data_IF_806510259977
#
_entry.id   IF_806510259977
#
_cell.length_a   1.000
_cell.length_b   1.000
_cell.length_c   1.000
_cell.angle_alpha   90.00
_cell.angle_beta   90.00
_cell.angle_gamma   90.00
#
_symmetry.space_group_name_H-M   'P 1'
#
loop_
_entity.id
_entity.type
_entity.pdbx_description
1 polymer ?
#
# COMPACT_ATOMS: atom_id res chain seq x y z
N UNK A 1 -33.39 -17.79 10.74
CA UNK A 1 -32.63 -17.70 9.40
C UNK A 1 -31.24 -17.01 9.77
N UNK A 2 -30.16 -17.60 9.50
CA UNK A 2 -28.62 -17.75 10.20
C UNK A 2 -28.70 -16.49 9.26
N UNK A 3 -27.82 -15.50 9.71
CA UNK A 3 -26.96 -14.13 9.36
C UNK A 3 -25.90 -15.01 9.02
N UNK A 4 -25.22 -14.81 7.13
CA UNK A 4 -23.75 -15.43 7.18
C UNK A 4 -23.46 -14.35 7.71
N UNK A 5 -22.14 -15.06 7.54
CA UNK A 5 -20.92 -13.79 8.52
C UNK A 5 -20.43 -13.42 7.13
N UNK A 6 -19.78 -12.11 7.81
CA UNK A 6 -19.55 -11.38 7.18
C UNK A 6 -17.99 -12.16 6.75
N UNK A 7 -17.70 -11.87 5.27
CA UNK A 7 -16.20 -12.24 4.99
C UNK A 7 -14.87 -11.76 5.59
N UNK A 8 -15.00 -10.64 5.64
CA UNK A 8 -13.55 -10.33 6.71
C UNK A 8 -14.41 -9.95 8.01
N UNK A 9 -13.96 -10.55 9.48
CA UNK A 9 -14.02 -10.64 10.81
C UNK A 9 -13.51 -8.96 11.38
N UNK A 10 -12.96 -7.93 10.83
CA UNK A 10 -12.68 -7.14 11.09
C UNK A 10 -13.15 -5.61 10.30
N UNK A 11 -13.61 -4.13 10.91
CA UNK A 11 -13.19 -3.11 10.04
C UNK A 11 -12.54 -2.44 9.53
N UNK A 12 -12.16 -1.92 8.63
CA UNK A 12 -10.99 -1.46 7.87
C UNK A 12 -10.47 -0.04 7.71
N UNK A 13 -9.88 0.64 8.10
CA UNK A 13 -9.49 1.94 7.64
C UNK A 13 -8.73 2.49 7.18
N UNK A 14 -8.29 3.28 6.46
CA UNK A 14 -7.01 3.73 6.11
C UNK A 14 -6.61 4.93 5.69
N UNK A 15 -4.83 5.49 5.96
CA UNK A 15 -5.01 6.67 6.01
C UNK A 15 -3.39 7.18 5.22
N UNK A 16 -3.72 7.73 4.34
CA UNK A 16 -2.52 8.21 3.53
C UNK A 16 -1.71 9.10 4.34
N UNK A 17 -0.35 8.72 4.00
CA UNK A 17 0.45 9.71 5.09
C UNK A 17 0.66 11.21 4.65
N UNK A 18 0.61 12.06 5.95
CA UNK A 18 1.07 13.22 5.59
C UNK A 18 1.54 13.89 3.79
N UNK A 19 1.32 14.97 3.55
CA UNK A 19 2.33 15.47 2.10
C UNK A 19 3.40 15.60 2.26
N UNK A 20 4.86 15.32 1.50
CA UNK A 20 6.40 15.01 1.49
C UNK A 20 5.82 15.79 -0.06
N UNK A 21 7.32 16.78 0.41
CA UNK A 21 7.83 17.32 -1.18
C UNK A 21 7.88 16.85 -2.36
N UNK A 22 8.33 15.45 -2.52
CA UNK A 22 8.34 14.65 -3.75
C UNK A 22 6.80 14.69 -4.21
N UNK A 23 5.86 14.60 -3.36
CA UNK A 23 4.63 14.45 -3.56
C UNK A 23 4.10 16.20 -4.11
N UNK A 24 4.32 17.29 -3.87
CA UNK A 24 4.59 18.13 -4.14
C UNK A 24 4.83 18.68 -5.38
N UNK A 25 6.08 17.63 -6.24
CA UNK A 25 6.35 17.91 -7.30
C UNK A 25 6.43 16.94 -8.05
N UNK A 26 5.00 16.08 -7.50
CA UNK A 26 4.44 14.72 -8.51
C UNK A 26 5.74 13.75 -8.52
N UNK A 27 6.90 13.48 -8.23
CA UNK A 27 7.40 12.95 -8.03
C UNK A 27 7.19 11.35 -7.45
N UNK A 28 7.76 10.52 -7.64
CA UNK A 28 7.87 9.00 -7.35
C UNK A 28 9.03 9.06 -6.27
N UNK A 29 8.82 8.14 -4.90
CA UNK A 29 9.44 8.00 -4.06
C UNK A 29 9.10 6.60 -3.30
N UNK A 30 9.74 5.74 -3.52
CA UNK A 30 9.43 4.20 -3.28
C UNK A 30 10.81 3.11 -3.01
N UNK A 31 11.76 3.83 -2.90
CA UNK A 31 13.18 3.45 -2.37
C UNK A 31 13.19 3.30 -0.77
N UNK A 32 13.91 2.69 -0.20
CA UNK A 32 14.54 2.36 0.70
C UNK A 32 15.65 1.54 0.64
N UNK A 33 16.45 1.39 -0.60
CA UNK A 33 17.49 0.54 -0.92
C UNK A 33 18.31 1.25 -1.79
N UNK A 34 19.88 1.48 -1.98
CA UNK A 34 21.06 1.96 -2.49
C UNK A 34 21.09 1.21 -4.21
N UNK A 35 20.50 2.34 -5.04
CA UNK A 35 20.78 2.17 -6.40
C UNK A 35 22.54 2.91 -6.66
N UNK A 36 23.47 1.36 -6.96
CA UNK A 36 25.00 1.73 -7.41
C UNK A 36 24.79 2.11 -9.16
N UNK A 37 25.51 3.61 -9.32
CA UNK A 37 25.25 3.52 -10.24
C UNK A 37 26.58 4.35 -11.14
N UNK A 38 27.81 3.22 -10.63
CA UNK A 38 28.77 3.00 -10.98
C UNK A 38 30.02 4.40 -10.55
N UNK A 39 31.10 4.47 -10.88
CA UNK A 39 32.06 5.29 -10.81
C UNK A 39 32.83 5.46 -8.94
N UNK A 40 31.86 4.74 -8.04
CA UNK A 40 32.88 4.79 -7.09
C UNK A 40 31.41 6.17 -6.07
N UNK A 41 31.04 6.70 -6.57
CA UNK A 41 30.13 7.81 -6.29
C UNK A 41 28.40 6.77 -5.64
N UNK A 42 28.73 6.26 -4.72
CA UNK A 42 27.13 5.80 -4.21
C UNK A 42 26.46 7.47 -3.62
N UNK A 43 25.26 7.57 -4.21
CA UNK A 43 24.04 8.10 -3.44
C UNK A 43 23.96 7.81 -2.47
N UNK A 44 24.54 8.36 -1.20
CA UNK A 44 24.05 7.85 0.01
C UNK A 44 22.92 8.43 0.28
N UNK A 45 21.77 7.23 0.31
CA UNK A 45 20.77 6.98 0.93
C UNK A 45 20.29 7.97 1.66
N UNK A 46 19.57 8.74 0.99
CA UNK A 46 18.81 9.68 1.88
C UNK A 46 17.21 9.38 1.21
N UNK A 47 17.30 8.12 2.79
CA UNK A 47 16.05 7.88 2.58
C UNK A 47 14.75 8.73 3.38
N UNK A 48 13.99 8.69 2.64
CA UNK A 48 12.48 9.71 2.89
C UNK A 48 12.26 9.61 4.15
N UNK A 49 12.76 11.21 4.80
CA UNK A 49 12.72 11.27 6.22
C UNK A 49 13.74 11.36 6.91
N UNK A 50 14.91 11.07 6.43
CA UNK A 50 16.29 11.19 7.06
C UNK A 50 16.93 12.67 7.25
N UNK A 51 16.73 13.12 6.30
CA UNK A 51 17.13 14.66 6.31
C UNK A 51 16.56 15.33 7.83
N UNK A 52 17.29 16.15 9.05
CA UNK A 52 16.63 17.22 9.54
C UNK A 52 15.98 18.16 9.57
N UNK A 53 16.08 18.67 8.63
CA UNK A 53 15.00 19.26 8.00
C UNK A 53 13.77 19.27 7.38
N UNK A 54 13.46 17.78 7.02
CA UNK A 54 12.41 17.18 6.40
C UNK A 54 12.01 16.19 7.79
N UNK A 55 12.25 16.31 8.70
CA UNK A 55 11.99 15.11 10.30
C UNK A 55 10.86 15.57 10.60
N UNK A 56 10.63 14.72 11.23
CA UNK A 56 9.23 15.10 12.17
C UNK A 56 9.68 15.75 12.91
N UNK A 57 9.49 17.08 14.07
CA UNK A 57 9.71 18.03 15.33
C UNK A 57 9.60 16.49 16.12
N UNK A 58 10.46 16.93 17.35
CA UNK A 58 10.22 15.85 18.53
C UNK A 58 9.26 15.29 19.19
N UNK A 59 8.19 15.92 19.34
CA UNK A 59 6.93 15.94 19.81
C UNK A 59 5.99 14.98 18.20
N UNK A 60 6.27 15.07 17.32
CA UNK A 60 6.02 14.69 16.11
C UNK A 60 6.08 13.16 16.22
N UNK A 61 7.70 12.81 16.40
CA UNK A 61 8.50 11.44 16.62
C UNK A 61 7.84 11.06 17.98
N UNK A 62 7.16 11.91 18.99
CA UNK A 62 6.73 11.05 20.16
C UNK A 62 5.40 10.43 19.39
N UNK A 63 4.33 11.27 18.94
CA UNK A 63 2.77 10.89 18.49
C UNK A 63 3.02 10.01 17.37
N UNK A 64 4.21 9.98 17.15
CA UNK A 64 4.21 8.94 15.63
C UNK A 64 4.75 7.70 16.43
N UNK A 65 5.75 7.59 17.50
CA UNK A 65 6.10 6.31 18.10
C UNK A 65 4.70 5.74 19.20
N UNK A 66 4.21 6.98 19.55
CA UNK A 66 2.91 6.22 20.35
C UNK A 66 1.72 5.55 19.38
N UNK A 67 1.36 6.34 18.27
CA UNK A 67 0.37 5.85 17.74
C UNK A 67 1.17 4.49 17.01
N UNK A 68 2.50 4.35 16.87
CA UNK A 68 3.09 3.06 16.11
C UNK A 68 2.84 1.71 17.36
N UNK A 69 2.88 2.24 19.02
CA UNK A 69 3.18 1.24 20.14
C UNK A 69 1.51 1.20 20.29
N UNK A 70 0.28 2.11 19.99
CA UNK A 70 -0.89 2.29 20.27
C UNK A 70 -1.54 1.23 18.74
N UNK A 71 -0.65 1.21 17.63
CA UNK A 71 -1.44 0.25 16.18
C UNK A 71 -0.18 -0.80 16.45
N UNK A 72 0.16 -1.12 16.87
CA UNK A 72 1.22 -2.03 17.28
C UNK A 72 1.26 -3.19 16.01
N UNK A 73 1.96 -3.41 14.93
CA UNK A 73 3.10 -4.29 14.17
C UNK A 73 3.23 -3.38 12.86
N UNK A 74 4.68 -3.25 12.91
CA UNK A 74 5.00 -2.49 11.32
C UNK A 74 4.92 -4.08 10.27
N UNK A 75 4.08 -3.53 8.83
CA UNK A 75 3.99 -4.73 8.19
C UNK A 75 4.72 -4.13 7.27
N UNK A 76 5.59 -4.93 6.56
CA UNK A 76 6.75 -4.90 5.39
C UNK A 76 6.09 -4.80 4.19
N UNK A 77 4.30 -5.56 3.79
CA UNK A 77 3.74 -5.87 3.56
C UNK A 77 2.77 -4.46 2.85
N UNK A 78 3.22 -3.28 3.64
CA UNK A 78 2.26 -2.00 3.69
C UNK A 78 3.35 -1.15 2.74
N UNK A 79 4.24 -1.26 2.63
CA UNK A 79 5.02 -0.31 2.31
C UNK A 79 4.88 0.43 0.74
N UNK A 80 5.02 1.61 0.27
CA UNK A 80 4.81 1.98 -1.12
C UNK A 80 5.54 1.14 -1.98
N UNK A 81 4.69 0.96 -3.25
CA UNK A 81 5.04 0.39 -4.45
C UNK A 81 6.62 0.62 -4.43
N UNK A 82 7.32 -0.51 -5.27
CA UNK A 82 8.82 -0.02 -6.10
C UNK A 82 8.49 -0.21 -6.89
N UNK A 83 8.92 0.98 -7.34
CA UNK A 83 8.78 0.93 -9.49
C UNK A 83 9.52 0.92 -9.84
N UNK A 84 10.71 0.06 -9.71
CA UNK A 84 12.56 0.10 -9.69
C UNK A 84 13.09 0.88 -9.85
N UNK A 85 14.25 0.67 -10.42
CA UNK A 85 15.32 2.01 -9.69
C UNK A 85 15.57 2.80 -10.87
N UNK A 86 14.92 2.56 -12.40
CA UNK A 86 15.08 3.63 -13.34
C UNK A 86 13.53 4.96 -12.82
N UNK A 87 13.00 4.16 -12.25
CA UNK A 87 11.93 5.66 -12.06
C UNK A 87 11.46 6.18 -10.97
N UNK A 88 12.54 5.82 -9.67
CA UNK A 88 12.74 7.03 -8.54
C UNK A 88 13.05 8.00 -9.09
N UNK A 89 11.90 8.95 -8.56
CA UNK A 89 12.37 10.56 -8.98
C UNK A 89 11.86 10.78 -10.23
N UNK A 90 11.66 10.14 -11.34
CA UNK A 90 10.42 10.40 -12.10
C UNK A 90 9.18 10.74 -11.89
N UNK A 91 8.20 11.07 -12.93
CA UNK A 91 6.96 11.52 -13.03
C UNK A 91 5.55 10.66 -13.12
N UNK A 92 5.13 9.78 -12.15
CA UNK A 92 3.82 8.91 -12.55
C UNK A 92 2.84 8.55 -13.50
N UNK A 93 3.05 9.65 -14.10
CA UNK A 93 2.33 9.40 -15.51
C UNK A 93 2.70 8.24 -17.01
N UNK A 94 3.29 7.90 -16.92
CA UNK A 94 4.25 6.89 -18.03
C UNK A 94 3.69 5.76 -17.19
N UNK A 95 3.57 5.35 -16.10
CA UNK A 95 3.38 4.34 -15.07
C UNK A 95 2.11 3.91 -14.87
N UNK A 96 1.25 4.26 -15.37
CA UNK A 96 -0.48 4.61 -14.92
C UNK A 96 -0.43 3.78 -16.72
N UNK A 97 -0.25 5.00 -17.49
CA UNK A 97 -0.82 4.16 -19.15
C UNK A 97 -0.40 2.60 -18.86
N UNK A 98 0.77 2.27 -18.23
CA UNK A 98 1.18 0.84 -17.99
C UNK A 98 0.04 0.07 -17.54
N UNK A 99 0.26 0.25 -16.22
CA UNK A 99 -1.11 -0.74 -15.34
C UNK A 99 -2.23 -0.84 -15.94
N UNK A 100 -2.75 0.48 -16.25
CA UNK A 100 -4.28 0.34 -17.49
C UNK A 100 -3.99 -0.63 -18.62
N UNK A 101 -2.92 -0.66 -19.32
CA UNK A 101 -2.71 -1.49 -20.15
C UNK A 101 -2.75 -2.87 -19.90
N UNK A 102 -1.45 -3.40 -18.74
CA UNK A 102 -1.74 -4.79 -17.64
C UNK A 102 -1.18 -4.54 -16.66
N UNK A 103 -1.96 -4.60 -15.52
CA UNK A 103 -1.87 -4.18 -14.48
C UNK A 103 -0.90 -5.29 -13.22
N UNK A 104 -0.53 -6.43 -14.27
CA UNK A 104 0.53 -7.89 -13.78
C UNK A 104 2.09 -7.73 -14.32
N UNK A 105 2.46 -6.68 -15.50
CA UNK A 105 3.35 -6.37 -15.82
C UNK A 105 4.28 -5.36 -15.03
N UNK A 106 5.46 -5.37 -14.81
CA UNK A 106 6.10 -4.59 -13.72
C UNK A 106 7.19 -4.05 -15.08
N UNK A 107 7.86 -2.57 -14.62
CA UNK A 107 9.02 -2.40 -15.44
C UNK A 107 10.27 -2.97 -14.43
N UNK A 108 11.44 -3.10 -15.01
CA UNK A 108 12.22 -3.86 -15.07
C UNK A 108 12.58 -3.44 -13.73
N UNK A 109 13.13 -4.34 -12.86
CA UNK A 109 13.46 -4.36 -11.48
C UNK A 109 12.23 -3.62 -10.20
N UNK A 110 10.81 -3.77 -10.72
CA UNK A 110 9.90 -2.89 -9.88
C UNK A 110 8.67 -4.22 -9.70
N UNK A 111 7.81 -3.72 -9.19
CA UNK A 111 6.61 -4.47 -8.65
C UNK A 111 5.36 -4.23 -9.47
N UNK A 112 5.00 -4.63 -10.01
CA UNK A 112 3.62 -5.15 -10.31
C UNK A 112 2.17 -4.16 -9.69
N UNK A 113 1.13 -4.08 -10.01
CA UNK A 113 -0.13 -3.72 -9.26
C UNK A 113 -0.33 -5.39 -8.38
N UNK A 114 -0.21 -6.38 -9.29
CA UNK A 114 -0.49 -7.78 -8.97
C UNK A 114 0.38 -7.97 -7.94
N UNK A 115 2.15 -7.76 -7.55
CA UNK A 115 3.04 -7.85 -6.91
C UNK A 115 2.80 -7.13 -5.51
N UNK A 116 2.29 -6.21 -5.82
CA UNK A 116 1.54 -5.36 -4.80
C UNK A 116 0.45 -6.10 -3.97
N UNK A 117 -0.20 -6.37 -4.42
CA UNK A 117 -1.60 -7.11 -4.25
C UNK A 117 -1.60 -8.09 -3.19
N UNK A 118 -0.64 -9.32 -4.14
CA UNK A 118 0.40 -10.56 -3.07
C UNK A 118 0.80 -10.43 -1.82
N UNK A 119 1.33 -8.97 -1.48
CA UNK A 119 2.08 -8.92 -0.33
C UNK A 119 0.95 -8.48 0.43
N UNK A 120 0.28 -7.51 0.00
CA UNK A 120 -0.94 -6.73 1.04
C UNK A 120 -2.18 -8.31 1.48
N UNK A 121 -2.53 -9.15 0.25
CA UNK A 121 -2.99 -10.67 0.47
C UNK A 121 -2.55 -11.12 1.85
N UNK A 122 -1.21 -11.32 1.90
CA UNK A 122 -0.41 -11.93 3.34
C UNK A 122 -1.00 -11.31 4.82
N UNK A 123 -0.59 -9.82 4.41
CA UNK A 123 -1.16 -8.78 5.54
C UNK A 123 -2.54 -8.93 6.22
N UNK A 124 -3.22 -8.96 4.91
CA UNK A 124 -4.43 -9.10 5.28
C UNK A 124 -5.28 -11.08 6.31
N UNK A 125 -4.44 -11.74 5.48
CA UNK A 125 -4.42 -13.06 5.90
C UNK A 125 -4.02 -12.70 7.50
N UNK A 126 -3.29 -12.41 7.81
CA UNK A 126 -2.22 -12.24 9.09
C UNK A 126 -3.24 -11.56 10.09
N UNK A 127 -3.94 -10.30 9.62
CA UNK A 127 -4.34 -9.28 10.58
C UNK A 127 -6.36 -10.03 10.82
N UNK A 128 -6.82 -10.70 9.70
CA UNK A 128 -8.01 -11.53 9.79
C UNK A 128 -7.32 -12.77 10.91
N UNK A 129 -6.40 -13.50 11.06
CA UNK A 129 -6.28 -14.46 11.60
C UNK A 129 -6.01 -14.01 12.68
N UNK A 130 -5.45 -12.90 13.51
CA UNK A 130 -4.73 -12.80 14.60
C UNK A 130 -6.07 -11.82 15.34
N UNK A 131 -6.88 -11.39 14.94
CA UNK A 131 -7.80 -10.02 15.39
C UNK A 131 -9.46 -10.45 15.06
N UNK A 132 -10.31 -10.20 15.71
CA UNK A 132 -11.48 -10.58 15.12
C UNK A 132 -12.73 -9.82 15.63
N UNK A 133 -13.41 -8.95 14.86
CA UNK A 133 -14.29 -8.00 15.69
C UNK A 133 -13.36 -6.18 15.88
N UNK A 134 -12.14 -6.09 15.71
CA UNK A 134 -11.81 -5.18 15.59
C UNK A 134 -12.14 -3.99 14.68
N UNK A 135 -11.82 -2.58 14.91
CA UNK A 135 -11.28 -1.82 14.26
C UNK A 135 -9.95 -1.53 13.86
N UNK A 136 -9.47 -1.97 12.38
CA UNK A 136 -7.98 -1.72 11.34
C UNK A 136 -7.94 -0.40 11.20
N UNK A 137 -6.90 0.05 11.37
CA UNK A 137 -6.52 1.17 10.55
C UNK A 137 -4.66 0.31 9.88
N UNK A 138 -4.70 0.67 8.55
CA UNK A 138 -3.77 1.07 7.67
C UNK A 138 -3.05 2.74 7.62
N UNK A 139 -1.83 2.67 8.26
CA UNK A 139 -1.15 3.73 7.71
C UNK A 139 -0.24 3.25 6.66
N UNK A 140 -0.22 4.04 5.27
CA UNK A 140 0.38 3.27 4.43
C UNK A 140 0.56 5.03 3.26
N UNK A 141 1.08 4.38 2.09
CA UNK A 141 0.97 5.07 0.98
C UNK A 141 -0.10 5.38 -0.15
N UNK A 142 0.25 5.62 -1.05
CA UNK A 142 -0.55 6.04 -2.50
C UNK A 142 -1.28 4.28 -3.15
N UNK A 143 -0.16 4.42 -3.79
CA UNK A 143 -0.19 2.72 -4.70
C UNK A 143 -0.66 1.33 -3.33
N UNK A 144 -0.15 0.70 -2.27
CA UNK A 144 -0.76 -0.11 -1.73
C UNK A 144 -2.48 0.62 -0.98
N UNK A 145 -2.44 1.79 -0.72
CA UNK A 145 -3.82 2.08 -0.14
C UNK A 145 -5.24 1.64 -1.10
N UNK A 146 -4.82 2.48 -2.22
CA UNK A 146 -5.33 2.15 -3.67
C UNK A 146 -5.79 0.28 -3.68
N UNK A 147 -4.86 -0.33 -4.09
CA UNK A 147 -4.96 -1.63 -4.55
C UNK A 147 -5.39 -2.40 -3.60
N UNK A 148 -5.33 -2.24 -1.94
CA UNK A 148 -5.91 -2.84 -1.15
C UNK A 148 -7.79 -2.44 -0.81
N UNK A 149 -7.97 -1.31 -1.26
CA UNK A 149 -9.29 -0.92 -1.61
C UNK A 149 -9.83 -1.20 -2.66
N UNK A 150 -9.26 -1.28 -3.73
CA UNK A 150 -9.93 -2.12 -5.00
C UNK A 150 -10.11 -3.80 -4.33
N UNK A 151 -9.63 -4.31 -3.87
CA UNK A 151 -9.41 -6.14 -3.22
C UNK A 151 -10.51 -6.22 -2.33
N UNK A 152 -10.79 -5.04 -1.67
CA UNK A 152 -11.46 -5.36 -0.52
C UNK A 152 -12.89 -4.90 -1.38
N UNK A 153 -13.26 -3.90 -1.72
CA UNK A 153 -14.60 -3.63 -2.49
C UNK A 153 -15.00 -4.97 -2.88
N UNK A 154 -13.93 -5.53 -3.74
CA UNK A 154 -14.71 -6.69 -4.46
C UNK A 154 -14.94 -8.22 -3.80
N UNK A 155 -14.17 -8.65 -3.15
CA UNK A 155 -14.17 -9.50 -1.42
C UNK A 155 -15.20 -9.50 -0.86
N UNK A 156 -15.48 -8.33 -0.23
CA UNK A 156 -16.86 -8.46 0.15
C UNK A 156 -17.82 -8.83 -0.09
N UNK A 157 -18.73 -8.23 -1.80
CA UNK A 157 -19.77 -8.72 -1.89
C UNK A 157 -19.83 -10.39 -2.11
N UNK A 158 -19.11 -10.67 -2.19
CA UNK A 158 -19.25 -12.18 -2.64
C UNK A 158 -19.37 -13.28 -1.25
N UNK A 159 -20.91 -13.82 -1.17
CA UNK A 159 -21.04 -15.07 -0.91
C UNK A 159 -20.70 -15.77 -1.10
N UNK A 160 -19.33 -16.27 -0.62
CA UNK A 160 -19.04 -17.98 -1.33
C UNK A 160 -18.17 -18.95 -0.19
N UNK A 161 -18.57 -20.05 -0.15
CA UNK A 161 -17.99 -21.18 0.95
C UNK A 161 -16.63 -20.65 1.35
N UNK A 162 -16.30 -21.95 2.46
CA UNK A 162 -14.79 -21.39 3.29
C UNK A 162 -13.56 -21.97 2.28
N UNK A 163 -13.02 -20.60 1.53
CA UNK A 163 -12.17 -20.34 0.75
C UNK A 163 -11.22 -19.21 1.38
N UNK A 164 -9.96 -19.63 2.16
CA UNK A 164 -9.23 -18.73 2.52
C UNK A 164 -9.00 -17.11 1.94
N UNK A 165 -8.89 -16.32 2.74
CA UNK A 165 -8.27 -15.26 2.33
C UNK A 165 -7.48 -15.44 1.36
N UNK A 166 -6.60 -15.68 1.16
CA UNK A 166 -5.29 -15.71 0.04
C UNK A 166 -5.71 -16.55 -1.13
N UNK A 167 -6.90 -17.67 -1.00
CA UNK A 167 -7.27 -17.57 -2.47
C UNK A 167 -8.70 -17.18 -2.57
N UNK A 168 -9.28 -16.05 -2.07
CA UNK A 168 -10.13 -15.44 -2.69
C UNK A 168 -9.43 -13.89 -2.66
N UNK A 169 -8.84 -13.73 -2.65
CA UNK A 169 -8.19 -12.41 -3.27
C UNK A 169 -7.44 -12.61 -4.50
N UNK A 170 -6.85 -14.18 -4.97
CA UNK A 170 -6.20 -14.73 -5.75
C UNK A 170 -7.29 -14.39 -7.25
N UNK A 171 -8.38 -14.95 -6.76
CA UNK A 171 -9.74 -15.42 -7.60
C UNK A 171 -9.96 -13.67 -8.06
N UNK A 172 -9.91 -12.89 -7.21
CA UNK A 172 -10.54 -11.54 -7.53
C UNK A 172 -9.10 -10.52 -8.66
N UNK A 173 -8.27 -10.82 -8.37
CA UNK A 173 -6.47 -10.67 -8.60
C UNK A 173 -7.08 -10.75 -10.38
N UNK A 174 -7.98 -10.06 -11.10
CA UNK A 174 -8.13 -9.55 -12.67
C UNK A 174 -7.35 -8.27 -13.50
N UNK A 175 -7.43 -8.95 -14.64
CA UNK A 175 -6.97 -7.48 -14.89
C UNK A 175 -8.13 -6.31 -15.15
N UNK A 176 -9.29 -6.51 -15.10
CA UNK A 176 -10.69 -5.25 -15.04
C UNK A 176 -10.65 -5.61 -13.57
N UNK A 177 -10.25 -5.77 -12.94
CA UNK A 177 -10.39 -5.50 -10.98
C UNK A 177 -9.18 -4.49 -11.03
N UNK A 178 -7.53 -5.46 -11.15
CA UNK A 178 -6.58 -4.60 -10.62
C UNK A 178 -6.13 -3.14 -11.25
N UNK A 179 -6.56 -2.95 -12.56
CA UNK A 179 -6.59 -1.40 -13.61
C UNK A 179 -7.56 -0.88 -12.66
N UNK A 180 -8.75 -0.63 -11.87
CA UNK A 180 -9.22 -0.35 -11.44
C UNK A 180 -8.72 0.73 -10.07
N UNK A 181 -7.56 0.36 -9.65
CA UNK A 181 -7.66 1.09 -8.92
C UNK A 181 -7.17 2.53 -8.31
N UNK A 182 -7.00 3.15 -9.02
CA UNK A 182 -6.96 4.57 -9.19
C UNK A 182 -7.98 5.57 -9.00
N UNK A 183 -9.10 4.73 -9.06
CA UNK A 183 -10.78 4.62 -8.52
C UNK A 183 -10.83 5.37 -7.17
N UNK A 184 -10.03 4.18 -6.61
CA UNK A 184 -9.90 4.32 -5.04
C UNK A 184 -8.41 5.81 -4.69
N UNK A 185 -8.48 6.30 -5.21
CA UNK A 185 -6.94 7.59 -4.70
C UNK A 185 -7.75 8.02 -3.90
N UNK A 186 -6.78 8.26 -2.72
CA UNK A 186 -6.67 8.91 -1.29
C UNK A 186 -5.75 10.09 -1.82
N UNK A 187 -6.51 11.14 -1.25
CA UNK A 187 -5.65 12.20 -1.19
C UNK A 187 -4.16 12.20 0.44
N UNK A 188 -3.63 12.93 0.37
CA UNK A 188 -2.44 13.38 1.69
C UNK A 188 -3.09 13.28 2.83
N UNK A 189 -2.84 12.75 3.60
CA UNK A 189 -3.67 12.59 5.22
C UNK A 189 -4.92 12.48 5.39
N UNK A 190 -5.48 12.04 4.32
CA UNK A 190 -7.24 11.59 4.41
C UNK A 190 -7.13 10.20 4.67
N UNK A 191 -8.23 9.84 5.93
CA UNK A 191 -8.45 9.01 6.53
C UNK A 191 -10.12 8.46 5.84
N UNK A 192 -10.31 6.97 5.35
CA UNK A 192 -11.57 6.88 4.70
C UNK A 192 -11.55 5.61 5.65
N UNK A 193 -13.14 5.09 6.17
CA UNK A 193 -13.43 3.86 6.13
C UNK A 193 -13.61 3.14 4.93
N UNK A 194 -13.17 1.77 4.76
CA UNK A 194 -13.56 0.74 3.39
C UNK A 194 -14.78 0.05 4.02
N UNK A 195 -15.62 0.38 3.25
CA UNK A 195 -17.01 0.24 3.12
C UNK A 195 -17.12 -1.24 2.42
#
# INVERSE_FOLDING_TARGET
>A
MGESLPFLRNSYWILRHGKSIPNENGLITCSAHKINLGSGRFLRDRANGTLEEFGLAPEGIHQAKLAGELLNKAMIELRERFFGPLFELLSQDKIWVLDEKDPFTSVEGGESVADVCSRLSIALTALETTYQGCNIMFVSHGDPLQIFQTILHVVKDKTSAEVDISSRIKQVMTHSILSQHRKFALLTAKLRQIK
#
